data_IF_018463951254
#
_entry.id   IF_018463951254
#
_cell.length_a   1.000
_cell.length_b   1.000
_cell.length_c   1.000
_cell.angle_alpha   90.00
_cell.angle_beta   90.00
_cell.angle_gamma   90.00
#
_symmetry.space_group_name_H-M   'P 1'
#
loop_
_entity.id
_entity.type
_entity.pdbx_description
1 polymer ?
#
# COMPACT_ATOMS: atom_id res chain seq x y z
N UNK A 1 -4.24 4.14 -28.05
CA UNK A 1 -3.10 2.90 -27.72
C UNK A 1 -2.22 4.15 -26.53
N UNK A 2 -1.25 3.60 -25.81
CA UNK A 2 -0.29 4.38 -24.97
C UNK A 2 0.99 4.47 -26.53
N UNK A 3 1.47 5.85 -26.43
CA UNK A 3 2.45 6.24 -27.60
C UNK A 3 3.97 6.10 -27.23
N UNK A 4 4.44 5.14 -26.25
CA UNK A 4 5.45 5.35 -25.44
C UNK A 4 5.88 4.04 -25.66
N UNK A 5 6.72 3.41 -26.48
CA UNK A 5 7.89 2.06 -26.47
C UNK A 5 7.78 1.34 -24.89
N UNK A 6 8.15 2.57 -23.84
CA UNK A 6 8.71 2.22 -22.41
C UNK A 6 7.57 1.85 -21.35
N UNK A 7 6.32 2.20 -21.61
CA UNK A 7 5.33 1.69 -21.24
C UNK A 7 4.53 0.18 -21.49
N UNK A 8 4.70 -1.14 -21.22
CA UNK A 8 4.22 -1.86 -21.18
C UNK A 8 3.04 -2.54 -19.84
N UNK A 9 1.62 -3.03 -20.58
CA UNK A 9 0.60 -3.20 -20.38
C UNK A 9 0.29 -4.71 -19.29
N UNK A 10 0.39 -4.81 -18.08
CA UNK A 10 0.56 -5.93 -17.36
C UNK A 10 -0.78 -6.34 -17.06
N UNK A 11 -1.72 -7.45 -17.09
CA UNK A 11 -2.45 -7.71 -16.22
C UNK A 11 -2.31 -8.55 -14.80
N UNK A 12 -2.80 -6.99 -13.73
CA UNK A 12 -2.68 -7.61 -12.86
C UNK A 12 -3.64 -9.05 -11.95
N UNK A 13 -3.28 -9.71 -11.30
CA UNK A 13 -4.05 -10.78 -11.02
C UNK A 13 -5.41 -10.17 -9.82
N UNK A 14 -5.86 -10.48 -9.32
CA UNK A 14 -7.00 -10.40 -8.43
C UNK A 14 -6.59 -10.94 -6.74
N UNK A 15 -6.60 -10.05 -5.94
CA UNK A 15 -5.59 -10.18 -4.60
C UNK A 15 -6.87 -9.28 -3.80
N UNK A 16 -6.61 -9.71 -2.34
CA UNK A 16 -7.33 -9.02 -1.20
C UNK A 16 -5.81 -8.60 -0.70
N UNK A 17 -6.42 -7.19 -0.02
CA UNK A 17 -5.03 -6.66 0.31
C UNK A 17 -5.60 -5.86 1.98
N UNK A 18 -4.77 -5.83 2.52
CA UNK A 18 -5.24 -5.30 4.18
C UNK A 18 -4.51 -3.83 4.07
N UNK A 19 -5.15 -3.18 3.59
CA UNK A 19 -4.65 -1.39 3.94
C UNK A 19 -4.60 -0.73 4.98
N UNK A 20 -3.42 -0.06 5.17
CA UNK A 20 -3.83 0.98 6.32
C UNK A 20 -3.55 2.16 5.68
N UNK A 21 -4.34 3.19 6.06
CA UNK A 21 -4.32 4.33 5.78
C UNK A 21 -3.75 5.73 6.28
N UNK A 22 -2.69 6.74 6.26
CA UNK A 22 -2.02 7.20 6.75
C UNK A 22 -1.77 8.80 6.35
N UNK A 23 -1.70 9.94 6.82
CA UNK A 23 -2.00 11.19 6.40
C UNK A 23 -0.23 11.64 6.52
N UNK A 24 -0.01 12.66 5.89
CA UNK A 24 1.17 13.39 5.51
C UNK A 24 2.34 13.02 4.93
N UNK A 25 3.86 13.48 5.13
CA UNK A 25 4.69 12.94 4.22
C UNK A 25 5.56 12.08 4.20
N UNK A 26 5.45 10.97 3.49
CA UNK A 26 5.61 9.60 3.43
C UNK A 26 6.89 9.24 3.38
N UNK A 27 7.88 9.73 4.58
CA UNK A 27 9.39 9.57 4.74
C UNK A 27 9.57 7.38 4.86
N UNK A 28 10.76 7.66 4.48
CA UNK A 28 11.22 5.85 4.97
C UNK A 28 10.85 5.84 6.49
N UNK A 29 11.22 6.17 7.62
CA UNK A 29 10.85 6.03 9.05
C UNK A 29 9.58 5.53 8.42
N UNK A 30 8.77 6.69 8.49
CA UNK A 30 6.86 6.67 8.71
C UNK A 30 6.68 5.51 7.79
N UNK A 31 6.58 5.32 7.01
CA UNK A 31 6.31 3.86 5.86
C UNK A 31 6.74 2.48 6.91
N UNK A 32 7.83 2.69 7.00
CA UNK A 32 8.22 1.22 8.30
C UNK A 32 7.22 1.68 9.16
N UNK A 33 7.25 2.89 10.06
CA UNK A 33 6.15 2.97 10.98
C UNK A 33 4.84 2.03 10.78
N UNK A 34 4.57 2.47 9.87
CA UNK A 34 3.03 2.36 9.97
C UNK A 34 2.34 0.98 9.24
N UNK A 35 3.66 0.59 8.41
CA UNK A 35 3.90 -1.03 8.03
C UNK A 35 3.66 -1.74 9.37
N UNK A 36 4.44 -1.62 10.16
CA UNK A 36 4.60 -2.20 11.39
C UNK A 36 3.57 -2.25 12.16
N UNK A 37 2.50 -0.96 12.35
CA UNK A 37 1.59 -1.17 12.98
C UNK A 37 0.35 -1.67 12.13
N UNK A 38 0.60 -1.88 11.01
CA UNK A 38 -0.19 -2.88 10.15
C UNK A 38 0.10 -3.98 10.71
N UNK A 39 0.88 -4.62 10.35
CA UNK A 39 1.35 -5.99 10.36
C UNK A 39 0.93 -6.54 12.15
N UNK A 40 1.41 -5.92 13.02
CA UNK A 40 1.09 -6.48 14.57
C UNK A 40 -0.70 -6.20 14.33
N UNK A 41 -1.18 -5.32 14.08
CA UNK A 41 -2.92 -5.43 13.98
C UNK A 41 -3.49 -6.74 13.23
N UNK A 42 -2.44 -6.98 12.11
CA UNK A 42 -2.93 -8.31 11.60
C UNK A 42 -2.86 -9.80 12.17
N UNK A 43 -1.77 -9.54 13.14
CA UNK A 43 -0.89 -10.56 13.97
C UNK A 43 -1.84 -10.67 15.32
N UNK A 44 -2.67 -9.18 15.78
CA UNK A 44 -3.31 -9.64 16.92
C UNK A 44 -4.64 -10.43 16.27
N UNK A 45 -4.90 -10.01 15.30
CA UNK A 45 -6.46 -10.61 14.46
C UNK A 45 -5.97 -11.87 13.75
N UNK A 46 -5.28 -12.33 14.08
CA UNK A 46 -4.78 -14.13 13.53
C UNK A 46 -5.02 -13.78 11.78
N UNK A 47 -4.72 -12.38 11.24
CA UNK A 47 -4.95 -12.67 10.14
C UNK A 47 -3.76 -12.89 8.96
N UNK A 48 -3.44 -14.29 8.51
CA UNK A 48 -2.19 -14.62 8.06
C UNK A 48 -2.24 -13.57 6.41
N UNK A 49 -0.85 -12.97 6.40
CA UNK A 49 -0.24 -12.22 5.18
C UNK A 49 0.13 -13.15 3.95
N UNK A 50 0.13 -13.13 2.91
CA UNK A 50 0.81 -14.03 1.42
C UNK A 50 1.47 -13.43 0.83
N UNK A 51 1.64 -12.37 1.58
CA UNK A 51 3.43 -11.24 0.36
C UNK A 51 3.97 -10.47 1.20
N UNK A 52 4.78 -9.86 0.97
CA UNK A 52 5.57 -8.23 1.19
C UNK A 52 4.56 -7.12 1.13
N UNK A 53 4.57 -6.49 2.50
CA UNK A 53 3.95 -4.97 2.56
C UNK A 53 4.39 -4.28 1.41
N UNK A 54 4.19 -3.49 1.32
CA UNK A 54 4.45 -2.10 0.06
C UNK A 54 3.31 -1.30 0.25
N UNK A 55 4.21 -0.36 -0.17
CA UNK A 55 3.48 1.65 -0.48
C UNK A 55 2.45 2.12 -1.12
N UNK A 56 1.63 2.59 -1.12
CA UNK A 56 0.96 2.95 -2.04
C UNK A 56 0.41 4.60 -2.25
N UNK A 57 1.00 5.87 -2.87
CA UNK A 57 1.27 6.77 -2.38
C UNK A 57 0.33 7.67 -4.06
N UNK A 58 -0.94 7.89 -3.59
CA UNK A 58 -1.63 8.82 -4.65
C UNK A 58 -1.94 9.91 -5.17
N UNK A 59 -0.76 10.99 -4.33
CA UNK A 59 -0.97 12.43 -4.13
C UNK A 59 -0.20 12.91 -5.46
N UNK A 60 -0.38 14.44 -6.24
CA UNK A 60 0.97 15.09 -6.63
C UNK A 60 2.09 15.65 -5.92
N UNK A 61 3.11 16.00 -6.58
CA UNK A 61 3.72 16.54 -5.65
C UNK A 61 3.25 18.08 -4.61
N UNK A 62 2.19 18.39 -5.50
CA UNK A 62 1.45 19.73 -4.97
C UNK A 62 0.73 19.46 -4.05
N UNK A 63 0.51 18.36 -3.19
CA UNK A 63 -0.85 17.85 -2.01
C UNK A 63 -0.36 18.78 -1.14
N UNK A 64 -0.79 19.69 0.01
CA UNK A 64 -0.49 19.85 1.07
C UNK A 64 -0.22 19.12 1.70
N UNK A 65 0.60 18.48 2.28
CA UNK A 65 1.21 16.87 3.62
C UNK A 65 -0.12 16.23 4.51
N UNK A 66 -0.57 17.24 5.13
CA UNK A 66 -1.84 16.57 5.90
C UNK A 66 -2.98 16.48 5.01
N UNK A 67 -3.11 16.90 3.74
CA UNK A 67 -4.20 16.59 2.78
C UNK A 67 -4.07 14.85 1.64
N UNK A 68 -2.31 14.33 2.00
CA UNK A 68 -2.10 13.54 1.57
C UNK A 68 -2.83 12.49 2.10
N UNK A 69 -3.12 11.54 0.89
CA UNK A 69 -3.77 10.00 1.39
C UNK A 69 -2.41 9.01 0.90
N UNK A 70 -1.99 8.24 1.80
CA UNK A 70 -0.88 7.56 1.73
C UNK A 70 -1.66 5.99 2.16
N UNK A 71 -0.66 5.24 1.90
CA UNK A 71 -1.10 3.47 2.28
C UNK A 71 -0.61 2.84 2.03
N UNK A 72 -0.09 1.94 3.14
CA UNK A 72 0.59 0.87 3.22
C UNK A 72 -0.12 -0.64 3.19
N UNK A 73 0.52 -1.35 2.44
CA UNK A 73 -0.89 -2.35 2.46
C UNK A 73 0.14 -3.85 2.05
N UNK A 74 -0.55 -5.00 2.57
CA UNK A 74 0.15 -6.18 2.54
C UNK A 74 -1.34 -7.43 1.80
N UNK A 75 -1.01 -8.37 1.15
CA UNK A 75 -1.59 -9.50 0.67
C UNK A 75 -2.24 -10.33 1.77
N UNK A 76 -3.29 -10.15 1.36
CA UNK A 76 -3.81 -11.68 2.83
C UNK A 76 -4.69 -12.36 2.11
N UNK A 77 -4.75 -13.72 2.87
CA UNK A 77 -5.42 -14.78 1.68
C UNK A 77 -7.07 -14.30 2.01
N UNK A 78 -7.50 -14.34 0.55
CA UNK A 78 -8.87 -14.08 0.16
C UNK A 78 -9.90 -15.07 0.26
N UNK A 79 -10.85 -14.78 1.50
CA UNK A 79 -12.18 -15.63 1.16
C UNK A 79 -12.37 -16.29 -0.34
N UNK A 80 -12.16 -17.18 -0.18
CA UNK A 80 -13.03 -18.17 -1.66
C UNK A 80 -14.26 -18.57 -1.49
#
# INVERSE_FOLDING_TARGET
MPTDDRAELVTAPERTLAVKQFSWRPTTARITRERDELLATLADADVATVGEPFFMGYDAPWTLPFLRRNEVAVEVAGES
#
